data_IF_052031676550
#
_entry.id   IF_052031676550
#
_cell.length_a   1.000
_cell.length_b   1.000
_cell.length_c   1.000
_cell.angle_alpha   90.00
_cell.angle_beta   90.00
_cell.angle_gamma   90.00
#
_symmetry.space_group_name_H-M   'P 1'
#
loop_
_entity.id
_entity.type
_entity.pdbx_description
1 polymer ?
#
# COMPACT_ATOMS: atom_id res chain seq x y z
N UNK A 1 -17.16 50.78 9.14
CA UNK A 1 -16.34 50.38 7.68
C UNK A 1 -14.98 50.64 7.79
N UNK A 2 -13.80 49.57 7.85
CA UNK A 2 -12.66 49.08 7.44
C UNK A 2 -12.63 47.82 7.70
N UNK A 3 -12.85 46.64 6.96
CA UNK A 3 -12.55 45.40 6.96
C UNK A 3 -11.35 45.51 6.96
N UNK A 4 -10.32 45.02 7.28
CA UNK A 4 -8.75 44.25 7.15
C UNK A 4 -8.72 42.64 7.12
N UNK A 5 -8.92 42.12 5.91
CA UNK A 5 -8.65 40.69 5.17
C UNK A 5 -7.15 40.53 5.99
N UNK A 6 -6.95 39.29 6.98
CA UNK A 6 -5.34 38.88 7.07
C UNK A 6 -5.66 37.59 6.46
N UNK A 7 -4.94 37.52 5.95
CA UNK A 7 -4.17 36.24 4.47
C UNK A 7 -3.14 35.72 5.39
N UNK A 8 -3.04 34.54 5.94
CA UNK A 8 -2.26 33.68 6.21
C UNK A 8 -1.62 32.89 5.11
N UNK A 9 -0.73 33.26 4.81
CA UNK A 9 0.25 32.63 3.54
C UNK A 9 0.87 31.50 4.50
N UNK A 10 0.60 30.20 4.13
CA UNK A 10 1.53 29.42 4.58
C UNK A 10 1.48 27.88 3.71
N UNK A 11 1.87 28.00 2.39
CA UNK A 11 2.38 26.57 1.83
C UNK A 11 2.79 25.94 2.57
N UNK A 12 2.41 24.68 3.07
CA UNK A 12 3.44 23.84 3.23
C UNK A 12 4.59 22.74 2.27
N UNK A 13 5.78 22.47 2.75
CA UNK A 13 7.28 22.89 1.76
C UNK A 13 7.26 21.50 1.46
N UNK A 14 7.30 21.37 -0.16
CA UNK A 14 7.83 20.29 -0.54
C UNK A 14 8.86 19.55 0.06
N UNK A 15 8.49 18.13 -0.05
CA UNK A 15 9.54 16.74 0.27
C UNK A 15 10.85 17.13 -0.97
N UNK A 16 11.94 17.26 -0.38
CA UNK A 16 13.45 17.21 -0.70
C UNK A 16 13.33 15.86 -1.05
N UNK A 17 13.22 15.50 -2.21
CA UNK A 17 13.49 14.04 -2.73
C UNK A 17 15.03 14.02 -2.52
N UNK A 18 16.22 13.27 -1.54
CA UNK A 18 17.54 13.22 -1.71
C UNK A 18 18.18 12.10 -2.46
N UNK A 19 18.18 11.79 -3.53
CA UNK A 19 18.58 10.47 -4.16
C UNK A 19 20.20 10.59 -3.70
N UNK A 20 20.68 10.04 -2.88
CA UNK A 20 22.26 9.35 -2.32
C UNK A 20 22.37 8.40 -2.72
N UNK A 21 22.00 7.40 -3.82
CA UNK A 21 22.44 6.06 -4.08
C UNK A 21 23.86 5.77 -4.61
N UNK A 22 23.75 4.79 -3.49
CA UNK A 22 24.63 4.29 -3.19
C UNK A 22 24.73 2.87 -4.44
N UNK A 23 24.86 2.64 -5.52
CA UNK A 23 25.09 1.55 -6.45
C UNK A 23 26.82 1.05 -5.92
N UNK A 24 26.74 -0.13 -5.63
CA UNK A 24 27.84 -1.19 -5.19
C UNK A 24 27.74 -2.02 -6.44
N UNK A 25 28.48 -1.43 -7.34
CA UNK A 25 28.86 -2.18 -9.25
C UNK A 25 29.95 -3.45 -8.47
N UNK A 26 29.22 -4.98 -8.73
CA UNK A 26 30.14 -5.93 -8.77
C UNK A 26 29.83 -6.71 -10.15
N UNK A 27 31.14 -6.12 -10.42
CA UNK A 27 32.02 -6.62 -11.74
C UNK A 27 31.80 -8.30 -11.86
N UNK A 28 31.51 -8.76 -12.71
CA UNK A 28 31.68 -9.74 -13.06
C UNK A 28 31.97 -10.09 -14.66
N UNK A 29 33.65 -10.54 -14.47
CA UNK A 29 34.03 -10.87 -15.64
C UNK A 29 33.82 -11.86 -16.19
N UNK A 30 34.45 -12.51 -17.48
CA UNK A 30 34.54 -14.19 -17.81
C UNK A 30 33.35 -14.78 -18.67
N UNK A 31 33.16 -14.69 -19.87
CA UNK A 31 33.26 -15.18 -20.78
C UNK A 31 33.44 -15.21 -22.31
N UNK A 32 35.10 -15.21 -22.44
CA UNK A 32 35.18 -15.43 -23.64
C UNK A 32 35.78 -17.07 -24.56
N UNK A 33 34.64 -16.57 -25.51
CA UNK A 33 35.00 -17.62 -26.69
C UNK A 33 34.46 -17.25 -28.33
N UNK A 34 36.00 -17.00 -28.91
CA UNK A 34 36.17 -17.40 -30.29
C UNK A 34 34.76 -16.89 -31.12
N UNK A 35 34.70 -16.21 -31.65
CA UNK A 35 33.93 -16.45 -33.47
C UNK A 35 35.19 -15.05 -34.58
N UNK A 36 35.71 -15.57 -34.65
CA UNK A 36 36.40 -14.57 -36.23
C UNK A 36 35.99 -13.94 -36.82
N UNK A 37 36.39 -12.68 -37.14
CA UNK A 37 35.69 -12.24 -38.16
C UNK A 37 36.20 -12.48 -39.49
N UNK A 38 34.84 -12.79 -40.01
CA UNK A 38 34.93 -12.52 -42.16
C UNK A 38 34.32 -11.50 -42.31
N UNK A 39 34.94 -10.26 -42.97
CA UNK A 39 34.35 -9.55 -43.87
C UNK A 39 34.26 -10.08 -45.41
N UNK A 40 32.60 -10.14 -45.70
CA UNK A 40 32.32 -10.48 -46.95
C UNK A 40 31.16 -9.05 -47.64
N UNK A 41 32.11 -8.13 -48.22
CA UNK A 41 31.23 -6.60 -48.82
C UNK A 41 30.44 -7.59 -49.98
N UNK A 42 29.27 -7.53 -49.46
CA UNK A 42 28.46 -7.64 -50.68
C UNK A 42 27.17 -6.31 -50.33
N UNK A 43 26.88 -5.67 -51.17
CA UNK A 43 26.25 -4.39 -51.44
C UNK A 43 24.51 -5.48 -51.29
N UNK A 44 23.31 -5.25 -51.06
CA UNK A 44 22.20 -5.20 -50.46
C UNK A 44 21.56 -3.60 -49.67
N UNK A 45 21.16 -2.99 -50.55
CA UNK A 45 20.24 -2.13 -49.87
C UNK A 45 19.10 -2.34 -49.02
N UNK A 46 19.43 -2.82 -47.62
CA UNK A 46 18.18 -2.86 -46.70
C UNK A 46 17.86 -2.00 -45.91
N UNK A 47 16.74 -1.38 -46.43
CA UNK A 47 15.62 -0.48 -45.19
C UNK A 47 15.99 -1.27 -44.19
N UNK A 48 17.24 -0.65 -43.07
CA UNK A 48 16.88 -0.76 -41.95
C UNK A 48 15.96 -0.52 -41.41
N UNK A 49 14.63 -1.13 -41.23
CA UNK A 49 13.72 -0.92 -40.34
C UNK A 49 14.81 -0.88 -38.99
N UNK A 50 15.13 -0.34 -38.22
CA UNK A 50 15.68 -0.44 -37.04
C UNK A 50 14.79 -1.02 -36.10
N UNK A 51 15.45 -1.70 -35.61
CA UNK A 51 14.17 -2.42 -33.94
C UNK A 51 14.40 -1.59 -33.33
N UNK A 52 12.97 -1.37 -32.87
CA UNK A 52 13.43 -0.48 -31.42
C UNK A 52 13.64 -0.82 -30.35
N UNK A 53 15.16 -0.83 -30.03
CA UNK A 53 15.41 -1.14 -28.73
C UNK A 53 14.06 -0.70 -27.53
N UNK A 54 14.42 -2.40 -27.15
CA UNK A 54 13.36 -2.42 -25.84
C UNK A 54 14.50 -2.74 -24.50
N UNK A 55 13.93 -2.13 -23.71
CA UNK A 55 14.38 -1.92 -22.22
C UNK A 55 13.71 -2.20 -21.33
N UNK A 56 14.13 -3.72 -20.54
CA UNK A 56 13.52 -4.02 -19.28
C UNK A 56 13.76 -3.94 -18.14
N UNK A 57 12.92 -3.43 -17.71
CA UNK A 57 13.41 -2.76 -16.06
C UNK A 57 12.19 -3.45 -15.27
N UNK A 58 12.98 -4.08 -13.78
CA UNK A 58 12.75 -4.28 -12.42
C UNK A 58 12.50 -4.10 -11.34
N UNK A 59 11.56 -3.52 -11.07
CA UNK A 59 11.44 -2.27 -9.81
C UNK A 59 10.79 -3.00 -9.05
N UNK A 60 11.56 -3.40 -7.43
CA UNK A 60 10.91 -3.86 -6.33
C UNK A 60 10.92 -2.73 -5.64
N UNK A 61 9.94 -2.59 -4.84
CA UNK A 61 9.22 -1.30 -4.12
C UNK A 61 8.72 -2.04 -2.32
N UNK A 62 9.61 -2.02 -1.25
CA UNK A 62 9.02 -2.22 0.06
C UNK A 62 9.26 -1.71 0.72
N UNK A 63 8.15 -1.49 1.73
CA UNK A 63 7.89 -0.74 3.06
C UNK A 63 8.99 -0.76 3.76
N UNK A 64 9.75 0.10 4.51
CA UNK A 64 10.50 0.01 5.24
C UNK A 64 10.23 -1.09 6.99
N UNK A 65 8.90 -1.18 7.20
CA UNK A 65 8.51 -2.19 8.26
C UNK A 65 8.37 -3.19 7.94
N UNK A 66 8.63 -3.41 6.33
CA UNK A 66 8.49 -4.88 5.62
C UNK A 66 6.92 -5.52 5.90
N UNK A 67 5.62 -4.17 5.90
CA UNK A 67 4.50 -4.62 5.98
C UNK A 67 4.02 -5.23 4.77
N UNK A 68 4.75 -4.50 3.74
CA UNK A 68 4.37 -4.70 1.83
C UNK A 68 5.76 -4.70 1.36
N UNK A 69 5.54 -5.20 -0.28
CA UNK A 69 6.50 -5.73 -0.91
C UNK A 69 5.80 -6.21 -2.26
N UNK A 70 6.00 -5.11 -3.37
CA UNK A 70 5.50 -4.97 -4.44
C UNK A 70 6.82 -5.06 -5.72
N UNK A 71 6.90 -5.75 -6.68
CA UNK A 71 7.27 -6.09 -7.96
C UNK A 71 6.12 -5.39 -9.00
N UNK A 72 7.35 -5.03 -9.96
CA UNK A 72 7.13 -3.93 -10.99
C UNK A 72 8.09 -4.31 -12.24
N UNK A 73 8.02 -5.11 -12.81
CA UNK A 73 8.37 -5.10 -14.52
C UNK A 73 7.58 -4.41 -15.52
N UNK A 74 8.73 -3.77 -16.17
CA UNK A 74 8.05 -2.54 -17.19
C UNK A 74 9.62 -2.79 -18.51
N UNK A 75 8.98 -2.72 -19.73
CA UNK A 75 9.51 -2.69 -20.90
C UNK A 75 9.08 -1.53 -21.31
N UNK A 76 10.14 -0.54 -21.53
CA UNK A 76 10.25 0.95 -22.41
C UNK A 76 11.13 0.40 -23.69
N UNK A 77 10.25 1.50 -24.62
CA UNK A 77 10.99 1.86 -25.87
C UNK A 77 11.70 2.59 -26.00
N UNK A 78 12.83 2.38 -26.04
CA UNK A 78 14.12 3.94 -25.94
C UNK A 78 13.96 4.76 -27.09
N UNK A 79 13.48 3.84 -28.28
CA UNK A 79 13.22 5.35 -29.52
C UNK A 79 12.13 6.27 -29.27
N UNK A 80 11.52 5.84 -28.91
CA UNK A 80 9.96 5.93 -28.47
C UNK A 80 9.79 6.95 -27.14
N UNK A 81 10.42 6.14 -25.89
CA UNK A 81 10.23 7.05 -24.61
C UNK A 81 9.02 6.22 -23.78
N UNK A 82 8.42 5.76 -24.62
CA UNK A 82 6.77 4.99 -24.42
C UNK A 82 6.85 3.63 -23.77
N UNK A 83 6.52 3.25 -22.80
CA UNK A 83 6.01 2.60 -21.99
C UNK A 83 5.00 1.31 -22.79
N UNK A 84 5.85 0.26 -23.24
CA UNK A 84 5.12 -0.85 -23.89
C UNK A 84 4.30 -1.82 -23.51
N UNK A 85 4.54 -2.47 -21.98
CA UNK A 85 4.21 -2.99 -21.08
C UNK A 85 4.46 -2.48 -19.53
N UNK A 86 3.70 -3.10 -18.82
CA UNK A 86 3.56 -3.25 -17.56
C UNK A 86 3.64 -4.20 -17.03
N UNK A 87 3.98 -4.67 -15.97
CA UNK A 87 3.57 -5.93 -14.87
C UNK A 87 3.64 -6.06 -13.70
N UNK A 88 2.32 -5.42 -12.78
CA UNK A 88 2.87 -5.23 -11.71
C UNK A 88 2.70 -6.86 -10.72
N UNK A 89 3.04 -6.93 -9.69
CA UNK A 89 2.99 -8.39 -9.00
C UNK A 89 2.84 -7.59 -7.58
N UNK A 90 2.20 -7.31 -6.17
CA UNK A 90 1.14 -6.83 -5.50
C UNK A 90 2.07 -8.28 -4.52
N UNK A 91 1.94 -7.91 -3.27
CA UNK A 91 1.81 -9.00 -1.91
C UNK A 91 0.38 -9.57 -2.03
N UNK A 92 0.45 -11.12 -1.86
CA UNK A 92 -1.20 -11.73 -1.56
C UNK A 92 -1.95 -11.28 -0.84
N UNK A 93 -1.30 -10.34 0.46
CA UNK A 93 -2.01 -9.84 1.01
C UNK A 93 -3.12 -8.64 0.41
N UNK A 94 -2.52 -8.03 -0.92
CA UNK A 94 -3.11 -7.16 -1.05
C UNK A 94 -3.60 -7.07 -2.59
N UNK A 95 -3.62 -8.27 -2.69
CA UNK A 95 -4.52 -9.10 -4.26
C UNK A 95 -5.90 -8.73 -4.29
N UNK A 96 -6.61 -8.64 -3.18
CA UNK A 96 -8.22 -8.78 -3.10
C UNK A 96 -8.27 -7.40 -3.18
N UNK A 97 -7.54 -6.33 -3.02
CA UNK A 97 -8.26 -4.82 -2.79
C UNK A 97 -7.15 -4.28 -3.84
N UNK A 98 -6.04 -4.53 -4.11
CA UNK A 98 -5.27 -3.53 -5.34
C UNK A 98 -5.16 -4.03 -6.44
N UNK A 99 -4.87 -5.67 -6.44
CA UNK A 99 -4.46 -6.30 -7.90
C UNK A 99 -5.03 -6.14 -8.89
N UNK A 100 -6.59 -5.90 -8.72
CA UNK A 100 -7.57 -5.56 -10.10
C UNK A 100 -7.41 -3.84 -10.13
N UNK A 101 -7.28 -3.52 -9.42
CA UNK A 101 -7.08 -1.49 -9.99
C UNK A 101 -5.53 -1.62 -10.79
N UNK A 102 -4.44 -1.91 -9.86
CA UNK A 102 -3.05 -2.24 -10.93
C UNK A 102 -3.03 -2.64 -11.92
N UNK A 103 -3.23 -3.80 -12.33
CA UNK A 103 -3.76 -4.88 -13.57
C UNK A 103 -4.71 -4.08 -14.55
N UNK A 104 -5.46 -3.69 -14.36
CA UNK A 104 -6.11 -2.30 -15.15
C UNK A 104 -5.36 -1.30 -15.49
N UNK A 105 -5.18 -0.58 -14.80
CA UNK A 105 -3.90 0.21 -15.33
C UNK A 105 -2.86 -0.10 -16.02
N UNK A 106 -2.46 -1.37 -15.64
CA UNK A 106 -0.66 -2.02 -16.38
C UNK A 106 -1.33 -2.24 -17.58
N UNK A 107 -3.53 -2.78 -17.55
CA UNK A 107 -3.60 -3.54 -19.17
C UNK A 107 -3.44 -1.80 -20.39
N UNK A 108 -3.69 -0.90 -19.55
CA UNK A 108 -4.30 0.18 -20.65
C UNK A 108 -5.48 0.15 -20.76
N UNK A 109 -6.49 -0.27 -19.90
CA UNK A 109 -7.84 -0.57 -20.56
C UNK A 109 -8.56 0.84 -20.40
N UNK A 110 -8.16 1.73 -19.97
CA UNK A 110 -8.44 3.06 -19.09
C UNK A 110 -8.41 4.41 -20.42
N UNK A 111 -8.96 5.23 -21.07
CA UNK A 111 -8.77 6.46 -21.54
C UNK A 111 -7.26 7.17 -21.12
N UNK A 112 -6.79 6.84 -20.07
CA UNK A 112 -5.33 7.52 -19.33
C UNK A 112 -4.14 6.36 -19.47
N UNK A 113 -4.30 5.25 -20.83
CA UNK A 113 -3.14 4.70 -21.16
C UNK A 113 -2.35 3.98 -19.56
N UNK A 114 -1.44 3.66 -19.73
CA UNK A 114 -0.39 2.59 -18.95
C UNK A 114 0.53 3.76 -17.94
N UNK A 115 -0.03 4.27 -17.04
CA UNK A 115 0.74 5.27 -15.88
C UNK A 115 1.31 4.30 -14.74
N UNK A 116 2.50 4.52 -14.64
CA UNK A 116 3.22 3.85 -13.71
C UNK A 116 3.32 5.08 -12.38
N UNK A 117 2.46 6.13 -12.64
CA UNK A 117 3.24 6.98 -11.10
C UNK A 117 1.75 6.48 -10.71
N UNK A 118 0.42 6.28 -10.82
CA UNK A 118 -0.92 5.90 -10.90
C UNK A 118 -0.72 4.42 -9.80
N UNK A 119 -0.32 3.63 -10.53
CA UNK A 119 0.35 2.09 -10.15
C UNK A 119 0.91 2.25 -8.44
N UNK A 120 2.53 3.05 -8.56
CA UNK A 120 3.20 3.12 -7.66
C UNK A 120 2.55 4.03 -6.64
N UNK A 121 1.79 5.44 -6.62
CA UNK A 121 0.82 6.01 -6.12
C UNK A 121 0.19 4.58 -5.04
N UNK A 122 -1.52 4.54 -5.61
CA UNK A 122 -1.89 3.33 -5.52
C UNK A 122 -1.31 2.70 -4.28
N UNK A 123 0.20 1.74 -4.90
CA UNK A 123 0.29 1.02 -4.08
C UNK A 123 1.00 1.49 -2.75
N UNK A 124 1.20 2.46 -2.43
CA UNK A 124 2.12 3.34 -1.45
C UNK A 124 0.58 3.77 -0.66
N UNK A 125 -0.46 4.02 -0.72
CA UNK A 125 -1.77 4.92 -0.19
C UNK A 125 -2.49 3.32 0.30
N UNK A 126 -2.19 2.54 -0.27
CA UNK A 126 -2.79 0.95 0.35
C UNK A 126 -1.98 0.39 1.06
N UNK A 127 -0.63 0.98 1.38
CA UNK A 127 0.27 0.68 2.51
C UNK A 127 -0.17 1.08 3.51
N UNK A 128 0.03 2.57 3.50
CA UNK A 128 -0.11 3.14 4.32
C UNK A 128 -1.63 2.89 5.13
N UNK A 129 -2.92 2.59 4.27
CA UNK A 129 -4.64 2.75 5.01
C UNK A 129 -3.92 1.19 5.52
N UNK A 130 -3.54 0.03 5.19
CA UNK A 130 -3.88 -1.38 5.41
C UNK A 130 -2.82 -1.56 6.77
N UNK A 131 -1.51 -0.67 6.91
CA UNK A 131 -1.07 -0.44 8.19
C UNK A 131 -2.02 -0.46 9.84
N UNK A 132 -2.18 1.12 8.96
CA UNK A 132 -3.43 1.93 10.11
C UNK A 132 -4.41 0.77 10.19
N UNK A 133 -5.03 -0.21 9.26
CA UNK A 133 -6.18 -0.93 9.49
C UNK A 133 -5.39 -2.17 10.31
N UNK A 134 -3.94 -2.79 9.99
CA UNK A 134 -3.86 -3.51 11.07
C UNK A 134 -3.37 -3.65 12.45
N UNK A 135 -3.37 -2.05 12.39
CA UNK A 135 -3.43 -1.45 13.91
C UNK A 135 -4.59 -1.67 14.74
N UNK A 136 -5.63 -1.00 13.88
CA UNK A 136 -7.34 -1.21 14.19
C UNK A 136 -7.13 -2.49 15.28
N UNK A 137 -7.12 -3.22 13.74
CA UNK A 137 -7.42 -4.54 14.14
C UNK A 137 -6.74 -5.55 15.25
N UNK A 138 -5.28 -4.86 15.71
CA UNK A 138 -4.97 -5.35 16.71
C UNK A 138 -5.30 -5.13 18.14
N UNK A 139 -5.45 -3.95 18.12
CA UNK A 139 -5.94 -2.97 18.82
C UNK A 139 -7.41 -3.44 19.22
N UNK A 140 -8.43 -3.70 18.44
CA UNK A 140 -9.68 -4.52 18.71
C UNK A 140 -9.18 -6.30 19.03
N UNK A 141 -8.48 -6.38 18.72
CA UNK A 141 -8.24 -7.89 19.02
C UNK A 141 -7.71 -7.94 20.88
N UNK A 142 -6.95 -7.05 21.11
CA UNK A 142 -6.42 -6.90 22.39
C UNK A 142 -7.50 -6.44 23.62
N UNK A 143 -8.78 -5.47 23.04
CA UNK A 143 -9.56 -4.68 24.21
C UNK A 143 -10.70 -5.40 23.93
N UNK A 144 -11.23 -6.13 23.22
CA UNK A 144 -12.22 -6.77 22.94
C UNK A 144 -12.64 -8.55 22.95
N UNK A 145 -11.57 -9.28 22.71
CA UNK A 145 -11.72 -10.48 22.14
C UNK A 145 -12.52 -11.12 24.12
N UNK A 146 -11.68 -10.64 25.16
CA UNK A 146 -11.63 -11.80 26.36
C UNK A 146 -12.27 -10.11 26.83
N UNK A 147 -13.49 -11.00 27.96
CA UNK A 147 -14.51 -10.23 29.24
C UNK A 147 -13.47 -9.48 29.79
N UNK A 148 -12.39 -9.86 30.25
CA UNK A 148 -11.92 -8.54 31.38
C UNK A 148 -11.14 -8.17 30.48
N UNK A 149 -10.28 -8.35 29.19
CA UNK A 149 -9.73 -7.11 28.40
C UNK A 149 -11.27 -5.99 27.89
N UNK A 150 -12.93 -6.31 27.97
CA UNK A 150 -13.97 -5.54 27.62
C UNK A 150 -13.85 -4.82 29.29
N UNK A 151 -13.88 -5.34 30.07
CA UNK A 151 -14.35 -4.68 31.37
C UNK A 151 -13.26 -3.49 31.41
N UNK A 152 -11.89 -3.95 31.08
CA UNK A 152 -10.63 -2.89 31.48
C UNK A 152 -10.70 -1.55 30.43
N UNK A 153 -11.36 -2.35 29.40
CA UNK A 153 -11.90 -0.72 27.86
C UNK A 153 -12.90 -0.36 28.86
N UNK A 154 -13.87 -0.73 29.16
CA UNK A 154 -15.49 -0.13 29.92
C UNK A 154 -14.45 1.04 30.50
N UNK A 155 -13.70 0.50 31.85
CA UNK A 155 -13.07 1.14 33.14
C UNK A 155 -12.61 2.50 32.14
N UNK A 156 -11.79 2.02 31.53
CA UNK A 156 -10.54 3.63 30.76
C UNK A 156 -11.72 4.36 30.64
N UNK A 157 -12.86 4.12 29.48
CA UNK A 157 -13.83 4.91 29.00
C UNK A 157 -14.64 5.77 29.87
N UNK A 158 -14.38 5.07 31.46
CA UNK A 158 -15.66 5.70 32.22
C UNK A 158 -14.90 7.36 33.24
N UNK A 159 -13.57 6.93 32.62
CA UNK A 159 -12.37 7.32 33.63
C UNK A 159 -12.00 8.58 32.61
N UNK A 160 -11.85 8.86 31.27
CA UNK A 160 -11.58 9.62 30.63
C UNK A 160 -12.96 10.30 30.71
N UNK A 161 -14.38 10.17 30.51
CA UNK A 161 -15.14 11.03 31.00
C UNK A 161 -15.33 11.79 31.85
N UNK A 162 -14.52 11.46 33.20
CA UNK A 162 -14.53 12.01 34.48
C UNK A 162 -13.28 12.94 34.22
N UNK A 163 -12.32 12.35 33.78
CA UNK A 163 -11.17 13.00 33.21
C UNK A 163 -10.92 14.32 32.87
N UNK A 164 -12.12 14.94 32.39
CA UNK A 164 -11.97 16.39 31.29
C UNK A 164 -11.78 17.01 32.69
N UNK A 165 -11.29 17.34 33.73
CA UNK A 165 -11.16 18.42 34.70
C UNK A 165 -9.96 18.16 35.38
N UNK A 166 -9.04 16.96 35.42
CA UNK A 166 -8.28 16.57 36.10
C UNK A 166 -6.67 16.56 35.14
N UNK A 167 -5.88 17.07 34.53
CA UNK A 167 -4.50 16.45 34.25
C UNK A 167 -3.64 15.40 35.14
N UNK A 168 -3.85 13.91 34.71
CA UNK A 168 -2.40 13.41 35.32
C UNK A 168 -2.70 12.27 34.44
N UNK A 169 -1.89 12.20 33.39
CA UNK A 169 -1.30 11.02 32.66
C UNK A 169 -0.96 10.31 33.35
N UNK A 170 -1.33 8.96 33.78
CA UNK A 170 -0.38 7.78 33.74
C UNK A 170 -0.46 7.10 32.07
N UNK A 171 0.42 7.59 32.14
CA UNK A 171 1.10 7.17 30.26
C UNK A 171 1.40 6.17 30.25
N UNK A 172 0.22 4.82 30.85
CA UNK A 172 0.32 3.44 30.41
C UNK A 172 0.66 3.24 29.06
N UNK A 173 2.37 3.18 29.02
CA UNK A 173 2.67 3.17 27.81
C UNK A 173 2.12 1.65 26.60
N UNK A 174 1.36 2.09 26.01
CA UNK A 174 1.18 1.05 24.94
C UNK A 174 1.75 0.74 24.16
N UNK A 175 2.75 -0.71 24.92
CA UNK A 175 3.38 -1.49 23.75
C UNK A 175 3.38 -1.86 22.37
N UNK A 176 3.85 -1.04 21.25
CA UNK A 176 3.54 -0.84 19.70
C UNK A 176 3.73 -1.97 19.48
N UNK A 177 2.67 -2.78 18.48
CA UNK A 177 2.83 -3.88 18.34
C UNK A 177 3.69 -4.43 17.44
N UNK A 178 4.25 -5.50 17.41
CA UNK A 178 5.26 -6.05 16.95
C UNK A 178 5.08 -6.25 15.17
N UNK A 179 5.51 -6.41 14.36
CA UNK A 179 5.79 -6.48 13.10
C UNK A 179 5.14 -8.26 12.57
N UNK A 180 5.27 -9.01 13.61
CA UNK A 180 4.35 -10.06 12.86
C UNK A 180 3.22 -10.00 13.53
N UNK A 181 2.84 -9.32 14.71
CA UNK A 181 1.91 -8.87 15.25
C UNK A 181 0.20 -8.37 14.09
N UNK A 182 1.17 -7.21 13.45
CA UNK A 182 0.44 -6.49 12.56
C UNK A 182 0.27 -7.52 11.29
N UNK A 183 1.28 -8.29 11.12
CA UNK A 183 1.41 -8.71 9.31
C UNK A 183 0.28 -9.95 9.35
N UNK A 184 -0.67 -10.65 10.65
CA UNK A 184 -1.40 -11.03 10.69
C UNK A 184 -2.87 -10.11 9.82
N UNK A 185 -2.57 -8.90 10.28
CA UNK A 185 -3.78 -8.32 10.02
C UNK A 185 -3.48 -7.32 8.75
N UNK A 186 -2.62 -7.53 8.25
CA UNK A 186 -2.49 -6.77 6.81
C UNK A 186 -3.65 -6.88 6.27
N UNK A 187 -4.01 -7.79 5.77
CA UNK A 187 -4.85 -8.40 4.77
C UNK A 187 -6.67 -8.47 4.93
N UNK A 188 -6.36 -8.20 5.83
CA UNK A 188 -7.73 -8.32 7.06
C UNK A 188 -8.87 -7.19 6.26
N UNK A 189 -9.98 -7.49 5.84
CA UNK A 189 -11.05 -6.74 5.49
C UNK A 189 -11.97 -6.58 6.61
N UNK A 190 -12.07 -7.91 7.28
CA UNK A 190 -13.21 -8.08 8.56
C UNK A 190 -12.92 -8.49 9.91
N UNK A 191 -13.08 -8.28 10.86
CA UNK A 191 -13.34 -8.80 12.26
C UNK A 191 -14.32 -9.30 12.83
N UNK A 192 -14.85 -10.33 13.51
CA UNK A 192 -16.17 -10.69 14.40
C UNK A 192 -15.83 -10.57 15.67
N UNK A 193 -16.66 -10.13 16.27
CA UNK A 193 -16.73 -9.46 18.06
C UNK A 193 -17.95 -10.43 18.11
N UNK A 194 -17.90 -11.86 18.99
CA UNK A 194 -18.93 -12.41 19.44
C UNK A 194 -18.97 -12.47 21.04
N UNK A 195 -20.13 -12.12 21.79
CA UNK A 195 -20.61 -12.09 22.57
C UNK A 195 -21.46 -13.40 23.19
N UNK A 196 -22.31 -14.01 24.42
CA UNK A 196 -23.27 -14.55 24.18
C UNK A 196 -24.55 -13.96 23.42
N UNK A 197 -24.65 -13.07 24.01
CA UNK A 197 -26.09 -12.98 23.13
C UNK A 197 -25.90 -11.70 21.71
N UNK A 198 -24.81 -11.14 21.09
CA UNK A 198 -24.78 -10.61 20.07
C UNK A 198 -23.53 -10.94 19.08
N UNK A 199 -23.43 -11.41 17.90
CA UNK A 199 -22.28 -11.17 17.60
C UNK A 199 -21.89 -9.65 16.36
N UNK A 200 -20.73 -9.16 16.41
CA UNK A 200 -20.87 -7.79 15.33
C UNK A 200 -19.50 -8.40 14.77
N UNK A 201 -20.29 -8.00 13.37
CA UNK A 201 -19.10 -8.32 12.31
C UNK A 201 -18.40 -6.75 11.87
N UNK A 202 -17.38 -6.22 12.13
CA UNK A 202 -17.06 -4.87 11.47
C UNK A 202 -16.55 -5.37 10.27
N UNK A 203 -16.49 -4.62 9.77
CA UNK A 203 -15.78 -4.61 8.07
C UNK A 203 -14.84 -3.36 7.41
N UNK A 204 -14.00 -3.49 7.39
CA UNK A 204 -12.93 -2.33 6.54
C UNK A 204 -12.71 -2.53 5.23
N UNK A 205 -13.37 -2.36 4.08
CA UNK A 205 -13.17 -1.92 2.73
C UNK A 205 -12.34 -1.05 2.24
N UNK A 206 -10.91 -1.24 1.40
CA UNK A 206 -10.26 -0.25 0.89
C UNK A 206 -10.25 -0.47 -0.29
N UNK A 207 -10.58 0.37 -1.50
CA UNK A 207 -10.90 0.96 -2.65
C UNK A 207 -9.93 1.70 -3.53
N UNK A 208 -10.49 2.19 -4.89
CA UNK A 208 -9.46 3.03 -5.30
C UNK A 208 -10.23 4.09 -6.19
N UNK A 209 -10.14 5.02 -6.63
CA UNK A 209 -10.80 6.23 -7.58
C UNK A 209 -9.80 6.01 -8.67
N UNK A 210 -9.84 6.80 -9.55
CA UNK A 210 -9.72 6.48 -10.64
C UNK A 210 -8.04 7.13 -10.73
N UNK A 211 -7.56 8.02 -9.66
CA UNK A 211 -6.54 8.51 -9.96
C UNK A 211 -5.80 7.58 -9.02
N UNK A 212 -5.97 6.61 -8.13
CA UNK A 212 -5.50 5.62 -7.32
C UNK A 212 -5.12 6.51 -6.00
N UNK A 213 -6.69 7.18 -5.56
CA UNK A 213 -6.57 7.74 -4.43
C UNK A 213 -7.36 6.67 -3.44
N UNK A 214 -7.45 6.66 -2.02
CA UNK A 214 -7.94 5.48 -1.54
C UNK A 214 -9.34 6.15 -0.62
N UNK A 215 -10.32 4.99 -0.92
CA UNK A 215 -11.55 5.10 -0.64
C UNK A 215 -11.54 3.65 0.65
N UNK A 216 -12.25 4.24 1.79
CA UNK A 216 -12.43 3.65 2.53
C UNK A 216 -13.82 3.39 3.19
N UNK A 217 -14.43 2.10 3.23
CA UNK A 217 -15.58 1.32 3.42
C UNK A 217 -15.88 0.63 4.29
N UNK A 218 -15.83 1.41 5.74
CA UNK A 218 -16.15 1.16 7.15
C UNK A 218 -17.38 1.08 7.38
N UNK A 219 -17.99 -0.23 8.20
CA UNK A 219 -19.24 -0.47 9.14
C UNK A 219 -19.23 -1.60 9.56
N UNK A 220 -20.45 -1.80 10.35
CA UNK A 220 -20.60 -2.43 11.07
C UNK A 220 -22.10 -3.34 11.12
N UNK A 221 -21.79 -4.47 10.95
CA UNK A 221 -22.98 -5.14 10.91
C UNK A 221 -23.27 -5.61 12.98
N UNK A 222 -24.52 -6.20 13.06
CA UNK A 222 -24.88 -6.50 14.33
C UNK A 222 -26.38 -7.86 13.80
N UNK A 223 -25.48 -8.75 14.94
CA UNK A 223 -26.63 -9.69 15.06
C UNK A 223 -26.88 -10.03 16.23
N UNK A 224 -28.40 -9.83 16.92
CA UNK A 224 -28.54 -10.68 18.49
C UNK A 224 -28.80 -12.41 18.25
N UNK A 225 -28.43 -13.11 18.79
CA UNK A 225 -28.89 -14.46 18.84
C UNK A 225 -29.67 -14.77 20.10
N UNK A 226 -30.70 -15.08 18.88
CA UNK A 226 -31.68 -15.60 20.20
C UNK A 226 -31.43 -16.79 21.16
N UNK A 227 -31.26 -16.75 22.36
CA UNK A 227 -31.07 -17.32 23.16
C UNK A 227 -32.49 -18.45 23.35
N UNK A 228 -32.50 -19.64 23.24
CA UNK A 228 -33.50 -20.17 23.17
C UNK A 228 -33.74 -20.43 24.33
N UNK A 229 -34.49 -19.96 25.32
CA UNK A 229 -35.03 -20.60 26.34
C UNK A 229 -35.54 -22.38 26.52
N UNK A 230 -34.48 -23.23 27.57
CA UNK A 230 -34.65 -24.21 27.34
C UNK A 230 -34.97 -24.57 29.14
#
# INVERSE_FOLDING_TARGET
MSSQEIIPDSFPEEPVISSTGKAKAKELSDYSSAGKAKQNSSASTTQDTEQPILQHHLITASHPSGLFSARISMTVDTSTLKVKSITPTVDPAAENELGTFVRGRASGANSIGKDINVICWAMTRWSETAIKRARFWHAVQNELQTPEARLKSLRKLGRKAKRKVVEEDENEERVPPTRKELLVHIGRTRMEIVNEEVEILVHWGIGFDWTGEVECDLGVDVRVLDVYME
#
